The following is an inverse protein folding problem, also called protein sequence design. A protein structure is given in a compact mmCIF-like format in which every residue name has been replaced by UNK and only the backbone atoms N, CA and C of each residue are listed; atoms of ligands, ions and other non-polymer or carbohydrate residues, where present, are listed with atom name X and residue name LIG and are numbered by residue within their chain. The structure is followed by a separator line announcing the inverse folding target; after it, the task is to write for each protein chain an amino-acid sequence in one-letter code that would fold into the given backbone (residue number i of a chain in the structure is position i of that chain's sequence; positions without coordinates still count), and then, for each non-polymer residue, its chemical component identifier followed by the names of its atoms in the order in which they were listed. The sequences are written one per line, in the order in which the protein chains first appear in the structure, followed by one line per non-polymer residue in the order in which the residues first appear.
data_IF_444481039232
#
_entry.id   IF_444481039232
#
_cell.length_a   1.000
_cell.length_b   1.000
_cell.length_c   1.000
_cell.angle_alpha   90.00
_cell.angle_beta   90.00
_cell.angle_gamma   90.00
#
_symmetry.space_group_name_H-M   'P 1'
#
loop_
_entity.id
_entity.type
_entity.pdbx_description
1 polymer ?
#
# COMPACT_ATOMS: atom_id res chain seq x y z
N UNK A 1 -31.11 36.98 -16.02
CA UNK A 1 -32.30 36.15 -16.13
C UNK A 1 -31.53 34.41 -16.61
N UNK A 2 -31.81 34.01 -16.15
CA UNK A 2 -30.91 32.09 -16.37
C UNK A 2 -31.86 31.95 -17.60
N UNK A 3 -31.15 31.57 -18.56
CA UNK A 3 -32.49 31.31 -19.77
C UNK A 3 -32.51 29.95 -19.36
N UNK A 4 -33.88 28.75 -19.83
CA UNK A 4 -34.01 28.05 -19.22
C UNK A 4 -32.88 26.74 -19.83
N UNK A 5 -32.88 25.72 -19.32
CA UNK A 5 -31.90 24.74 -20.37
C UNK A 5 -32.35 24.03 -21.34
N UNK A 6 -32.60 24.26 -22.73
CA UNK A 6 -33.13 23.60 -23.82
C UNK A 6 -33.33 21.81 -23.53
N UNK A 7 -33.18 21.16 -23.84
CA UNK A 7 -33.14 19.57 -24.57
C UNK A 7 -31.91 19.05 -25.31
N UNK A 8 -31.17 19.95 -26.05
CA UNK A 8 -29.84 19.78 -26.60
C UNK A 8 -29.06 19.80 -25.35
N UNK A 9 -29.03 20.92 -24.77
CA UNK A 9 -28.35 20.74 -23.66
C UNK A 9 -28.22 19.77 -23.05
N UNK A 10 -29.53 19.75 -22.32
CA UNK A 10 -29.65 18.42 -21.30
C UNK A 10 -29.09 16.53 -22.17
N UNK A 11 -29.16 16.69 -23.41
CA UNK A 11 -29.00 15.49 -23.75
C UNK A 11 -27.68 15.48 -23.86
N UNK A 12 -26.51 16.83 -23.66
CA UNK A 12 -25.21 17.04 -24.20
C UNK A 12 -24.84 16.68 -22.59
N UNK A 13 -25.05 17.12 -21.67
CA UNK A 13 -24.81 17.55 -20.25
C UNK A 13 -24.88 15.76 -19.34
N UNK A 14 -25.78 15.01 -19.95
CA UNK A 14 -26.27 13.49 -19.74
C UNK A 14 -24.85 12.64 -20.64
N UNK A 15 -24.65 13.13 -21.47
CA UNK A 15 -23.44 12.21 -22.66
C UNK A 15 -21.79 13.15 -21.66
N UNK A 16 -21.63 14.04 -21.25
CA UNK A 16 -20.55 14.34 -20.93
C UNK A 16 -20.65 13.55 -19.08
N UNK A 17 -21.55 13.67 -18.38
CA UNK A 17 -21.81 12.38 -16.81
C UNK A 17 -21.44 11.21 -17.26
N UNK A 18 -21.78 10.86 -18.23
CA UNK A 18 -21.33 8.91 -18.65
C UNK A 18 -20.03 9.07 -19.15
N UNK A 19 -19.38 10.36 -19.74
CA UNK A 19 -18.10 10.13 -19.95
C UNK A 19 -17.25 10.35 -18.73
N UNK A 20 -17.25 10.90 -17.64
CA UNK A 20 -16.92 11.58 -17.14
C UNK A 20 -16.85 9.84 -15.73
N UNK A 21 -17.65 9.55 -15.35
CA UNK A 21 -17.51 8.44 -15.26
C UNK A 21 -17.43 7.01 -15.68
N UNK A 22 -16.86 7.30 -16.96
CA UNK A 22 -16.03 6.06 -17.34
C UNK A 22 -14.51 6.78 -17.34
N UNK A 23 -14.04 8.13 -17.16
CA UNK A 23 -12.72 8.63 -16.84
C UNK A 23 -12.31 7.87 -15.42
N UNK A 24 -13.13 8.50 -14.15
CA UNK A 24 -13.19 8.38 -12.91
C UNK A 24 -12.78 6.81 -12.61
N UNK A 25 -13.70 5.87 -13.82
CA UNK A 25 -13.72 4.78 -12.93
C UNK A 25 -12.42 3.79 -13.66
N UNK A 26 -11.69 4.54 -15.14
CA UNK A 26 -10.60 4.29 -14.92
C UNK A 26 -8.99 4.58 -14.32
N UNK A 27 -9.45 6.00 -13.50
CA UNK A 27 -8.95 6.52 -12.98
C UNK A 27 -8.72 5.90 -11.30
N UNK A 28 -9.42 5.22 -11.09
CA UNK A 28 -9.91 3.76 -9.64
C UNK A 28 -9.18 2.73 -10.32
N UNK A 29 -8.81 2.41 -11.26
CA UNK A 29 -8.27 1.56 -11.63
C UNK A 29 -6.88 1.65 -12.08
N UNK A 30 -6.25 2.44 -12.32
CA UNK A 30 -5.47 3.22 -12.13
C UNK A 30 -4.15 3.10 -10.62
N UNK A 31 -5.41 4.07 -9.69
CA UNK A 31 -5.36 3.82 -8.40
C UNK A 31 -4.60 2.62 -7.38
N UNK A 32 -5.75 1.52 -8.38
CA UNK A 32 -5.70 -0.09 -7.37
C UNK A 32 -4.14 -0.37 -7.86
N UNK A 33 -3.57 -0.47 -9.07
CA UNK A 33 -2.47 -0.98 -9.87
C UNK A 33 -1.39 0.17 -9.08
N UNK A 34 -1.24 1.58 -8.63
CA UNK A 34 -0.33 2.28 -7.91
C UNK A 34 -0.54 1.79 -6.68
N UNK A 35 -1.61 1.43 -5.93
CA UNK A 35 -1.56 1.12 -4.23
C UNK A 35 -1.09 -0.55 -4.32
N UNK A 36 -1.12 -1.23 -5.52
CA UNK A 36 -0.12 -2.56 -5.27
C UNK A 36 1.01 -2.21 -5.56
N UNK A 37 1.59 -1.48 -6.19
CA UNK A 37 2.49 -1.01 -6.51
C UNK A 37 3.91 -0.59 -5.32
N UNK A 38 2.82 0.13 -4.61
CA UNK A 38 3.44 0.99 -3.22
C UNK A 38 3.73 0.34 -1.88
N UNK A 39 2.55 -1.05 -2.10
CA UNK A 39 2.73 -1.95 -1.13
C UNK A 39 3.59 -2.79 -1.41
N UNK A 40 3.71 -3.08 -2.30
CA UNK A 40 5.20 -3.95 -3.04
C UNK A 40 6.32 -3.24 -2.56
N UNK A 41 6.47 -1.98 -3.02
CA UNK A 41 8.03 -1.38 -2.37
C UNK A 41 7.80 -1.28 -0.73
N UNK A 42 6.75 -1.36 -0.43
CA UNK A 42 6.80 -1.66 1.55
C UNK A 42 7.06 -2.55 1.50
N UNK A 43 6.83 -3.72 1.18
CA UNK A 43 7.15 -4.97 1.08
C UNK A 43 8.83 -5.39 1.18
N UNK A 44 9.36 -4.66 -0.11
CA UNK A 44 10.59 -4.86 -0.68
C UNK A 44 11.54 -3.55 0.81
N UNK A 45 10.75 -3.00 1.20
CA UNK A 45 11.58 -2.35 2.18
C UNK A 45 12.92 -2.84 2.97
N UNK A 46 14.31 -2.76 2.94
CA UNK A 46 14.87 -3.22 3.95
C UNK A 46 15.53 -2.53 3.97
N UNK A 47 15.69 -2.48 6.21
CA UNK A 47 16.40 -1.54 6.51
C UNK A 47 17.53 -2.68 7.46
N UNK A 48 19.20 -1.79 7.10
CA UNK A 48 19.85 -2.25 7.40
C UNK A 48 20.94 -1.44 8.46
N UNK A 49 21.80 -2.29 9.26
CA UNK A 49 22.81 -1.46 10.74
C UNK A 49 23.28 -0.21 10.24
N UNK A 50 23.68 -0.16 8.66
CA UNK A 50 24.68 1.00 8.46
C UNK A 50 23.89 1.76 8.48
N UNK A 51 22.74 1.87 8.03
CA UNK A 51 21.34 2.99 7.63
C UNK A 51 21.22 4.43 8.81
N UNK A 52 21.49 3.69 10.16
CA UNK A 52 21.27 4.47 11.75
C UNK A 52 22.32 4.28 12.33
N UNK A 53 22.56 5.45 12.99
CA UNK A 53 24.17 5.98 13.11
C UNK A 53 24.06 4.92 14.65
N UNK A 54 23.11 5.34 15.52
CA UNK A 54 23.16 4.13 16.45
C UNK A 54 22.98 2.32 16.35
N UNK A 55 22.77 1.99 15.69
CA UNK A 55 22.64 0.68 15.10
C UNK A 55 24.14 0.38 14.46
N UNK A 56 24.58 1.42 13.69
CA UNK A 56 26.15 1.16 13.29
C UNK A 56 27.01 1.66 14.41
N UNK A 57 27.19 2.17 15.29
CA UNK A 57 27.91 2.50 16.64
C UNK A 57 27.89 0.67 17.85
N UNK A 58 26.57 0.38 17.58
CA UNK A 58 26.08 -0.41 18.18
C UNK A 58 26.55 -2.10 17.87
N UNK A 59 26.68 -2.05 16.41
CA UNK A 59 27.10 -3.81 15.42
C UNK A 59 28.20 -3.20 15.48
N UNK A 60 29.30 -2.01 15.38
CA UNK A 60 30.98 -2.10 15.56
C UNK A 60 31.13 -2.55 16.73
N UNK A 61 30.37 -2.07 18.13
CA UNK A 61 31.13 -2.62 18.87
C UNK A 61 30.87 -3.42 19.71
N UNK A 62 29.71 -4.36 19.34
CA UNK A 62 29.19 -5.87 19.19
C UNK A 62 30.46 -6.84 18.29
N UNK A 63 31.03 -6.30 17.16
CA UNK A 63 31.67 -7.18 16.36
C UNK A 63 33.16 -6.83 17.16
N UNK A 64 33.75 -5.52 18.31
CA UNK A 64 34.58 -5.51 18.36
C UNK A 64 35.05 -6.64 19.69
N UNK A 65 34.08 -7.12 20.76
CA UNK A 65 33.92 -7.98 21.70
C UNK A 65 33.38 -9.44 21.38
N UNK A 66 32.93 -9.44 20.18
CA UNK A 66 33.12 -10.80 19.17
C UNK A 66 34.36 -11.50 19.11
N UNK A 67 34.81 -10.37 18.69
CA UNK A 67 36.65 -10.45 17.77
C UNK A 67 37.35 -11.31 19.30
N UNK A 68 36.99 -10.48 20.29
CA UNK A 68 38.29 -10.35 21.54
C UNK A 68 37.48 -12.10 21.79
N UNK A 69 36.46 -12.54 22.14
CA UNK A 69 35.74 -13.32 22.54
C UNK A 69 36.10 -15.02 21.79
N UNK A 70 36.48 -14.68 20.38
CA UNK A 70 36.65 -15.87 19.23
C UNK A 70 38.36 -15.77 19.76
N UNK A 71 39.04 -14.61 19.94
CA UNK A 71 40.82 -15.09 20.12
C UNK A 71 40.98 -15.78 21.00
N UNK A 72 39.71 -15.37 21.90
CA UNK A 72 39.81 -16.42 23.67
C UNK A 72 39.62 -17.82 23.21
N UNK A 73 38.58 -18.31 22.62
CA UNK A 73 38.43 -19.42 22.50
C UNK A 73 39.08 -20.07 21.13
N UNK A 74 39.83 -19.70 20.52
CA UNK A 74 41.21 -19.71 19.78
C UNK A 74 42.16 -20.51 20.91
N UNK A 75 42.33 -19.35 21.62
CA UNK A 75 43.85 -19.87 21.77
C UNK A 75 43.39 -21.33 23.49
N UNK A 76 42.27 -20.99 23.31
CA UNK A 76 41.76 -22.36 24.34
C UNK A 76 41.53 -23.91 23.58
N UNK A 77 41.36 -23.64 22.26
CA UNK A 77 41.53 -24.62 21.35
C UNK A 77 42.57 -25.10 21.29
N UNK A 78 43.31 -24.24 20.62
CA UNK A 78 45.26 -24.44 20.39
C UNK A 78 45.88 -25.28 21.77
N UNK A 79 45.38 -24.70 22.60
CA UNK A 79 45.69 -25.22 23.97
C UNK A 79 45.50 -26.43 24.98
N UNK A 80 44.42 -27.21 24.05
CA UNK A 80 43.34 -28.58 24.53
C UNK A 80 44.45 -29.00 23.05
N UNK A 81 44.90 -28.49 21.68
CA UNK A 81 45.13 -29.69 20.80
C UNK A 81 44.06 -29.80 20.01
N UNK A 82 42.63 -29.19 19.64
CA UNK A 82 41.75 -29.07 19.00
C UNK A 82 42.28 -28.83 17.65
N UNK A 83 41.87 -29.61 16.27
CA UNK A 83 42.16 -29.14 15.28
C UNK A 83 40.94 -27.92 14.60
N UNK A 84 41.56 -27.26 14.04
CA UNK A 84 40.65 -25.84 13.68
C UNK A 84 39.36 -26.58 13.11
N UNK A 85 39.21 -27.56 12.09
CA UNK A 85 37.83 -27.61 12.04
C UNK A 85 37.11 -27.97 13.06
N UNK A 86 37.79 -28.44 13.84
CA UNK A 86 36.74 -28.82 15.28
C UNK A 86 36.64 -27.62 16.57
N UNK A 87 36.87 -26.80 15.85
CA UNK A 87 36.82 -25.33 16.84
C UNK A 87 35.66 -24.49 16.61
N UNK A 88 34.49 -24.26 17.57
CA UNK A 88 33.57 -23.52 17.67
C UNK A 88 33.98 -22.17 17.36
N UNK A 89 32.83 -21.59 16.34
CA UNK A 89 33.04 -20.08 16.18
C UNK A 89 31.82 -19.95 16.49
N UNK A 90 31.82 -18.24 17.12
CA UNK A 90 31.20 -17.33 17.74
C UNK A 90 30.65 -15.93 16.34
N UNK A 91 29.32 -16.22 16.02
CA UNK A 91 29.02 -14.80 14.60
C UNK A 91 28.17 -14.01 15.40
N UNK A 92 28.40 -13.17 14.52
CA UNK A 92 27.48 -11.68 14.80
C UNK A 92 26.74 -11.83 13.36
N UNK A 93 25.13 -12.14 14.05
CA UNK A 93 24.61 -11.93 12.55
C UNK A 93 23.32 -10.40 12.85
N UNK A 94 23.20 -9.72 11.80
CA UNK A 94 22.27 -8.75 11.83
C UNK A 94 20.87 -9.86 10.86
N UNK A 95 20.04 -10.31 12.03
CA UNK A 95 18.65 -11.05 11.86
C UNK A 95 17.69 -10.01 11.34
N UNK A 96 17.47 -10.06 9.92
CA UNK A 96 16.07 -9.65 9.75
C UNK A 96 15.22 -10.43 10.35
N UNK A 97 14.26 -9.43 10.76
CA UNK A 97 12.97 -9.91 11.82
C UNK A 97 11.60 -9.46 11.29
N UNK A 98 10.45 -10.13 11.43
CA UNK A 98 9.34 -9.65 10.84
C UNK A 98 8.82 -9.62 9.29
N UNK A 99 8.96 -8.70 8.54
CA UNK A 99 8.27 -8.53 7.16
C UNK A 99 8.82 -9.36 6.07
N UNK A 100 10.27 -9.08 6.56
CA UNK A 100 11.40 -9.67 5.78
C UNK A 100 12.21 -11.10 5.49
N UNK A 101 11.29 -12.02 6.89
CA UNK A 101 11.52 -13.38 7.33
C UNK A 101 11.49 -14.19 6.69
N UNK A 102 10.35 -14.63 5.64
CA UNK A 102 9.50 -15.31 5.03
C UNK A 102 8.84 -15.70 3.67
N UNK A 103 9.19 -16.45 2.88
CA UNK A 103 8.40 -16.09 1.44
C UNK A 103 6.84 -16.14 1.66
N UNK A 104 6.72 -16.81 2.53
CA UNK A 104 4.78 -17.66 3.03
C UNK A 104 4.23 -16.67 3.66
N UNK A 105 4.66 -15.68 4.72
CA UNK A 105 4.08 -14.65 5.45
C UNK A 105 4.22 -13.51 4.15
N UNK A 106 5.24 -12.71 3.08
CA UNK A 106 4.89 -11.86 2.03
C UNK A 106 3.73 -12.42 1.07
N UNK A 107 3.87 -13.69 0.79
CA UNK A 107 2.60 -13.92 -0.20
C UNK A 107 1.03 -13.94 0.70
N UNK A 108 1.04 -14.27 1.85
CA UNK A 108 -0.13 -13.71 2.85
C UNK A 108 -0.17 -12.73 2.65
N UNK A 109 0.56 -11.70 3.24
CA UNK A 109 -0.19 -9.94 2.99
C UNK A 109 -0.07 -10.07 1.68
N UNK A 110 0.96 -10.29 0.64
CA UNK A 110 0.00 -9.86 -0.63
C UNK A 110 -0.99 -10.48 -0.70
N UNK A 111 -1.79 -11.44 -0.94
CA UNK A 111 -3.18 -11.67 -0.96
C UNK A 111 -3.84 -11.03 -0.01
N UNK A 112 -4.03 -10.59 1.18
CA UNK A 112 -4.83 -10.12 2.25
C UNK A 112 -4.61 -8.35 0.96
N UNK A 113 -3.84 -7.69 0.79
CA UNK A 113 -3.25 -6.41 0.07
C UNK A 113 -4.28 -6.23 -1.17
N UNK A 114 -3.91 -7.76 -2.34
CA UNK A 114 -4.76 -7.93 -3.42
C UNK A 114 -6.45 -7.55 -2.88
N UNK A 115 -6.83 -8.35 -2.14
CA UNK A 115 -8.20 -8.50 -1.97
C UNK A 115 -8.44 -7.20 -0.98
N UNK A 116 -7.50 -6.37 -0.37
CA UNK A 116 -8.22 -5.04 0.10
C UNK A 116 -8.52 -3.99 -1.02
N UNK A 117 -7.75 -4.23 -1.77
CA UNK A 117 -7.48 -3.11 -2.63
C UNK A 117 -8.27 -3.53 -4.10
N UNK A 118 -8.75 -4.62 -4.07
CA UNK A 118 -10.21 -5.28 -5.21
C UNK A 118 -11.22 -4.66 -4.60
N UNK A 119 -11.41 -4.64 -3.30
CA UNK A 119 -12.85 -4.62 -2.31
C UNK A 119 -12.71 -2.85 -2.23
N UNK A 120 -11.80 -1.99 -2.27
CA UNK A 120 -12.08 -0.33 -2.52
C UNK A 120 -12.21 -0.40 -3.83
N UNK A 121 -11.74 -1.13 -5.03
CA UNK A 121 -11.97 -0.45 -6.15
C UNK A 121 -13.45 -1.02 -6.82
N UNK A 122 -14.12 -1.73 -5.84
CA UNK A 122 -15.43 -2.12 -5.88
C UNK A 122 -16.38 -0.99 -5.71
N UNK A 123 -16.22 -1.25 -4.61
CA UNK A 123 -16.80 0.42 -3.69
C UNK A 123 -16.60 1.34 -4.26
N UNK A 124 -15.33 1.93 -4.79
CA UNK A 124 -15.48 2.98 -5.44
C UNK A 124 -15.75 3.36 -6.73
N UNK A 125 -15.86 2.08 -7.76
CA UNK A 125 -16.58 2.34 -9.01
C UNK A 125 -18.34 2.03 -8.55
N UNK A 126 -18.82 1.58 -7.50
CA UNK A 126 -20.13 1.26 -7.51
C UNK A 126 -20.44 3.20 -6.81
N UNK A 127 -19.72 3.99 -5.68
CA UNK A 127 -19.54 5.09 -5.53
C UNK A 127 -19.98 6.38 -6.16
N UNK A 128 -19.01 5.84 -8.01
CA UNK A 128 -18.68 6.50 -8.97
C UNK A 128 -20.19 6.64 -9.94
N UNK A 129 -20.61 5.37 -9.86
CA UNK A 129 -21.81 4.99 -10.59
C UNK A 129 -22.96 5.36 -10.13
N UNK A 130 -23.41 5.43 -8.69
CA UNK A 130 -24.31 5.52 -7.81
C UNK A 130 -23.92 7.21 -7.89
N UNK A 131 -22.81 8.25 -8.07
CA UNK A 131 -22.96 9.48 -8.68
C UNK A 131 -23.37 10.38 -9.88
N UNK A 132 -22.64 9.53 -11.12
CA UNK A 132 -23.11 9.63 -11.89
C UNK A 132 -24.76 9.19 -12.06
N UNK A 133 -25.51 8.64 -12.35
CA UNK A 133 -26.75 8.01 -12.00
C UNK A 133 -27.70 9.19 -11.44
N UNK A 134 -27.07 9.90 -10.11
CA UNK A 134 -27.95 11.41 -9.43
C UNK A 134 -27.92 12.16 -10.52
N UNK A 135 -26.20 12.52 -11.12
CA UNK A 135 -26.26 13.39 -11.63
C UNK A 135 -27.33 13.55 -12.70
N UNK A 136 -27.48 12.43 -13.11
CA UNK A 136 -28.24 12.21 -14.70
C UNK A 136 -29.61 12.69 -14.73
N UNK A 137 -29.96 11.88 -13.47
CA UNK A 137 -31.73 12.02 -12.93
C UNK A 137 -32.02 13.44 -12.99
N UNK A 138 -31.07 14.14 -11.91
CA UNK A 138 -31.19 15.50 -11.79
C UNK A 138 -30.92 16.70 -13.18
N UNK A 139 -30.45 16.48 -14.48
CA UNK A 139 -30.30 16.79 -15.40
C UNK A 139 -31.89 16.73 -16.15
N UNK A 140 -31.90 14.88 -15.85
CA UNK A 140 -33.43 15.06 -16.84
C UNK A 140 -34.16 15.88 -15.96
N UNK A 141 -34.65 16.06 -14.71
CA UNK A 141 -35.85 16.34 -14.00
C UNK A 141 -36.09 18.07 -14.67
N UNK A 142 -34.89 18.91 -15.20
CA UNK A 142 -34.65 19.87 -15.32
C UNK A 142 -34.27 20.67 -13.93
N UNK A 143 -34.44 20.65 -12.98
CA UNK A 143 -34.01 21.15 -11.85
C UNK A 143 -33.03 21.93 -11.40
N UNK A 144 -31.93 21.71 -12.57
CA UNK A 144 -30.62 22.40 -12.62
C UNK A 144 -30.75 23.70 -13.70
N UNK A 145 -30.24 24.71 -13.04
CA UNK A 145 -29.12 25.79 -13.92
C UNK A 145 -27.96 25.17 -14.96
N UNK A 146 -27.96 25.98 -15.78
CA UNK A 146 -26.64 25.50 -16.40
C UNK A 146 -25.39 25.63 -15.37
N UNK A 147 -25.40 26.45 -14.10
CA UNK A 147 -23.88 26.73 -13.74
C UNK A 147 -24.17 25.55 -12.25
N UNK A 148 -25.84 24.90 -12.07
CA UNK A 148 -25.86 24.02 -11.39
C UNK A 148 -25.42 22.45 -11.76
N UNK A 149 -25.45 22.02 -12.79
CA UNK A 149 -25.34 21.46 -13.80
C UNK A 149 -23.46 21.06 -13.78
N UNK A 150 -22.58 22.24 -14.17
CA UNK A 150 -21.42 22.24 -14.07
C UNK A 150 -20.70 22.14 -13.02
N UNK A 151 -21.54 22.79 -11.41
CA UNK A 151 -20.78 22.33 -10.10
C UNK A 151 -21.18 20.83 -9.55
N UNK A 152 -22.53 20.49 -10.23
CA UNK A 152 -21.97 19.05 -9.93
C UNK A 152 -21.65 18.08 -10.80
N UNK A 153 -21.29 18.23 -11.81
CA UNK A 153 -20.27 17.54 -13.15
C UNK A 153 -18.84 17.07 -12.20
N UNK A 154 -18.22 18.71 -11.58
CA UNK A 154 -17.00 19.17 -10.78
C UNK A 154 -17.05 17.93 -9.40
N UNK A 155 -18.42 17.88 -8.68
CA UNK A 155 -18.52 17.28 -7.83
C UNK A 155 -18.26 15.57 -7.90
N UNK A 156 -17.87 15.06 -8.58
CA UNK A 156 -17.37 13.93 -8.85
C UNK A 156 -16.45 13.52 -8.22
N UNK A 157 -16.80 12.32 -6.91
CA UNK A 157 -15.42 11.30 -6.27
C UNK A 157 -14.38 11.26 -7.01
N UNK A 158 -13.00 11.73 -6.22
CA UNK A 158 -12.06 11.22 -7.07
C UNK A 158 -11.35 10.23 -6.47
N UNK A 159 -10.84 9.80 -7.28
CA UNK A 159 -10.27 7.93 -7.09
C UNK A 159 -9.40 8.17 -5.88
N UNK A 160 -8.40 8.72 -5.72
CA UNK A 160 -7.94 9.34 -4.60
C UNK A 160 -8.51 9.09 -3.17
N UNK A 161 -9.45 10.09 -2.91
CA UNK A 161 -10.48 9.72 -2.09
C UNK A 161 -11.59 8.69 -2.01
N UNK A 162 -11.91 7.54 -2.66
CA UNK A 162 -12.24 6.77 -2.82
C UNK A 162 -10.93 5.50 -2.05
N UNK A 163 -9.93 5.42 -2.60
CA UNK A 163 -9.02 4.58 -2.71
C UNK A 163 -8.20 5.23 -1.42
N UNK A 164 -7.83 5.24 -0.13
CA UNK A 164 -6.94 6.15 -0.21
C UNK A 164 -5.62 5.18 0.14
N UNK A 165 -4.72 5.67 0.85
CA UNK A 165 -3.31 4.82 0.53
C UNK A 165 -3.44 3.71 1.34
N UNK A 166 -2.87 2.25 1.13
CA UNK A 166 -2.54 1.25 2.14
C UNK A 166 -1.61 1.18 2.62
N UNK A 167 -1.42 1.22 3.96
CA UNK A 167 -0.11 1.09 4.59
C UNK A 167 0.04 -0.53 5.33
N UNK A 168 1.07 -1.13 5.14
CA UNK A 168 1.34 -2.34 5.53
C UNK A 168 1.17 -2.30 6.61
N UNK A 169 0.84 -1.69 7.58
CA UNK A 169 -0.07 -1.97 9.07
C UNK A 169 -1.06 -2.21 9.20
N UNK A 170 -2.15 -1.59 8.04
CA UNK A 170 -3.19 -1.73 8.18
C UNK A 170 -3.45 -3.40 7.35
N UNK A 171 -2.53 -4.05 6.39
CA UNK A 171 -2.65 -5.42 5.68
C UNK A 171 -2.30 -6.22 7.00
N UNK A 172 -1.29 -5.78 8.13
CA UNK A 172 -0.74 -6.51 9.16
C UNK A 172 -2.35 -6.86 10.41
N UNK A 173 -3.37 -5.57 10.07
CA UNK A 173 -4.39 -5.58 11.13
C UNK A 173 -4.97 -6.45 10.36
N UNK A 174 -5.69 -6.60 9.35
CA UNK A 174 -6.48 -7.31 8.35
C UNK A 174 -6.35 -8.86 8.23
N UNK A 175 -4.70 -9.43 8.02
CA UNK A 175 -4.40 -10.50 8.61
C UNK A 175 -4.30 -11.40 9.47
N UNK A 176 -4.10 -10.61 10.75
CA UNK A 176 -4.83 -11.18 11.86
C UNK A 176 -6.53 -11.51 12.11
N UNK A 177 -6.80 -10.47 11.80
CA UNK A 177 -8.59 -10.92 11.82
C UNK A 177 -9.38 -11.64 10.76
N UNK A 178 -8.52 -11.67 9.93
CA UNK A 178 -8.90 -13.05 8.99
C UNK A 178 -8.01 -14.21 9.76
N UNK A 179 -7.10 -14.33 10.24
CA UNK A 179 -6.79 -15.67 11.21
C UNK A 179 -7.69 -16.01 12.63
N UNK A 180 -8.44 -15.23 12.75
CA UNK A 180 -9.33 -15.18 14.06
C UNK A 180 -10.88 -15.25 13.80
N UNK A 181 -11.10 -15.46 13.05
CA UNK A 181 -12.55 -15.64 12.14
C UNK A 181 -12.29 -17.30 11.78
#
# INVERSE_FOLDING_TARGET
MTEPMTRADRDTLVKIARQRERVAKSDAKARAAQLMADFEKQLDTRYHYDQNEIWAESVKAAKIAIDEARAKVAAECERLGIPKEFAPDINLGWRESGRQATKEERAEMRRVATKAVEAMLKAASTAIERRSLETQEKIMVGGLSTDDARQFLESMPTAESLMPVLQIDNVKTLLIEEKRS
#
